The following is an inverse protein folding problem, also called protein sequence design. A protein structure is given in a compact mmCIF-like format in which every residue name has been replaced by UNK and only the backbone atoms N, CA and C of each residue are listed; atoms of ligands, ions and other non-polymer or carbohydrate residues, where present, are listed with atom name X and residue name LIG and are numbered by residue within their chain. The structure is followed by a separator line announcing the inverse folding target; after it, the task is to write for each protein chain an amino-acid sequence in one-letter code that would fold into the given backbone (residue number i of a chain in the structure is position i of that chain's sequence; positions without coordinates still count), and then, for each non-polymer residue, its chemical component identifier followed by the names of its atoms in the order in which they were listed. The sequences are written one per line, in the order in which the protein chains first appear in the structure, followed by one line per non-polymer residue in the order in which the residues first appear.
data_IF_264286167448
#
_entry.id   IF_264286167448
#
_cell.length_a   1.000
_cell.length_b   1.000
_cell.length_c   1.000
_cell.angle_alpha   90.00
_cell.angle_beta   90.00
_cell.angle_gamma   90.00
#
_symmetry.space_group_name_H-M   'P 1'
#
loop_
_entity.id
_entity.type
_entity.pdbx_description
1 polymer ?
#
# COMPACT_ATOMS: atom_id res chain seq x y z
N UNK A 1 -28.60 -14.04 44.31
CA UNK A 1 -27.33 -13.16 44.14
C UNK A 1 -26.22 -13.92 42.76
N UNK A 2 -26.68 -13.46 41.62
CA UNK A 2 -26.28 -14.27 40.49
C UNK A 2 -25.04 -12.81 39.64
N UNK A 3 -24.29 -13.65 39.63
CA UNK A 3 -23.20 -12.61 39.47
C UNK A 3 -23.59 -12.89 38.19
N UNK A 4 -23.40 -11.64 37.30
CA UNK A 4 -23.06 -11.31 35.87
C UNK A 4 -21.50 -11.62 35.18
N UNK A 5 -21.66 -12.23 34.78
CA UNK A 5 -20.14 -12.76 33.82
C UNK A 5 -20.36 -10.87 32.86
N UNK A 6 -19.31 -10.32 32.91
CA UNK A 6 -19.37 -9.33 31.83
C UNK A 6 -18.48 -10.60 30.55
N UNK A 7 -19.28 -10.29 29.21
CA UNK A 7 -18.54 -10.99 28.20
C UNK A 7 -17.39 -9.89 27.23
N UNK A 8 -16.81 -10.65 27.11
CA UNK A 8 -15.08 -9.87 26.64
C UNK A 8 -15.30 -8.57 25.64
N UNK A 9 -15.13 -7.65 25.68
CA UNK A 9 -15.29 -6.85 24.27
C UNK A 9 -13.91 -7.08 23.47
N UNK A 10 -14.51 -7.34 22.48
CA UNK A 10 -13.64 -7.63 21.15
C UNK A 10 -13.71 -6.61 20.74
N UNK A 11 -11.99 -6.21 21.00
CA UNK A 11 -11.37 -5.21 20.77
C UNK A 11 -11.58 -5.73 18.79
N UNK A 12 -12.15 -4.72 17.99
CA UNK A 12 -12.58 -5.10 16.61
C UNK A 12 -11.09 -4.25 15.92
N UNK A 13 -10.50 -5.33 15.21
CA UNK A 13 -9.36 -4.58 14.33
C UNK A 13 -9.82 -3.50 13.47
N UNK A 14 -9.27 -2.10 14.10
CA UNK A 14 -9.59 -1.19 13.07
C UNK A 14 -8.63 -1.68 12.36
N UNK A 15 -9.94 -2.13 10.97
CA UNK A 15 -9.88 -2.04 9.25
C UNK A 15 -9.87 -0.44 9.09
N UNK A 16 -8.29 -0.03 8.72
CA UNK A 16 -7.99 1.44 8.23
C UNK A 16 -8.50 1.57 6.71
N UNK A 17 -9.87 1.92 6.79
CA UNK A 17 -10.35 2.49 5.59
C UNK A 17 -9.80 3.63 5.21
N UNK A 18 -9.04 3.55 3.79
CA UNK A 18 -7.74 3.90 3.52
C UNK A 18 -7.51 3.92 2.23
N UNK A 19 -6.59 4.49 1.75
CA UNK A 19 -5.47 4.59 0.29
C UNK A 19 -4.60 2.92 0.28
N UNK A 20 -3.82 2.35 -0.03
CA UNK A 20 -3.37 1.80 -0.37
C UNK A 20 -1.73 2.79 -0.84
N UNK A 21 -0.37 3.35 -0.48
CA UNK A 21 1.00 3.56 -0.34
C UNK A 21 2.12 3.06 0.20
N UNK A 22 3.00 3.00 -0.56
CA UNK A 22 4.81 2.63 -0.14
C UNK A 22 5.58 4.14 -0.07
N UNK A 23 6.39 3.91 0.45
CA UNK A 23 7.61 4.20 0.06
C UNK A 23 8.44 4.46 -1.19
N UNK A 24 9.01 4.88 -1.67
CA UNK A 24 9.84 4.83 -2.81
C UNK A 24 11.29 4.20 -2.55
N UNK A 25 11.99 3.02 -2.98
CA UNK A 25 13.37 2.58 -2.24
C UNK A 25 14.28 3.41 -2.74
N UNK A 26 14.04 4.36 -3.44
CA UNK A 26 15.50 4.75 -4.47
C UNK A 26 15.39 6.51 -3.54
N UNK A 27 13.99 7.44 -3.39
CA UNK A 27 14.17 8.81 -2.14
C UNK A 27 13.19 8.46 -1.29
N UNK A 28 12.67 7.38 -0.47
CA UNK A 28 12.01 7.49 0.67
C UNK A 28 10.95 8.24 1.00
N UNK A 29 10.15 8.20 -0.54
CA UNK A 29 8.86 9.33 -0.67
C UNK A 29 7.95 8.80 -0.51
N UNK A 30 6.93 9.45 0.25
CA UNK A 30 5.42 8.59 -0.07
C UNK A 30 5.21 8.92 -2.08
N UNK A 31 4.81 7.64 -1.87
CA UNK A 31 3.82 7.19 -3.60
C UNK A 31 2.54 8.14 -3.12
N UNK A 32 2.50 9.43 -3.15
CA UNK A 32 0.98 9.93 -3.70
C UNK A 32 0.21 9.85 -4.25
N UNK A 33 -0.92 9.68 -4.12
CA UNK A 33 -2.16 9.44 -5.01
C UNK A 33 -2.78 10.95 -5.73
N UNK A 34 -3.62 10.71 -6.84
CA UNK A 34 -3.85 11.49 -7.47
C UNK A 34 -5.30 12.93 -6.80
N UNK A 35 -5.35 12.37 -5.29
CA UNK A 35 -6.50 12.98 -4.76
C UNK A 35 -5.64 13.90 -3.76
N UNK A 36 -4.11 13.49 -3.12
CA UNK A 36 -3.05 13.87 -2.49
C UNK A 36 -3.07 15.63 -3.00
N UNK A 37 -3.17 16.84 -2.31
CA UNK A 37 -2.90 17.88 -2.09
C UNK A 37 -1.48 18.32 -2.92
N UNK A 38 -1.01 17.28 -3.08
CA UNK A 38 0.27 17.16 -3.44
C UNK A 38 0.94 16.41 -5.41
N UNK A 39 -0.34 16.34 -5.69
CA UNK A 39 -1.12 15.77 -6.91
C UNK A 39 -0.21 14.32 -6.91
N UNK A 40 -0.39 12.92 -8.20
CA UNK A 40 0.03 12.20 -7.92
C UNK A 40 1.70 11.85 -7.72
N UNK A 41 2.64 11.43 -7.25
CA UNK A 41 3.74 11.07 -7.66
C UNK A 41 4.06 10.05 -8.17
N UNK A 42 4.56 10.41 -9.94
CA UNK A 42 4.96 9.04 -10.81
C UNK A 42 5.83 8.52 -10.22
N UNK A 43 5.89 6.86 -10.88
CA UNK A 43 6.89 6.23 -10.10
C UNK A 43 7.18 4.68 -11.31
N UNK A 44 7.71 3.74 -11.16
CA UNK A 44 7.94 2.60 -11.75
C UNK A 44 7.81 1.60 -10.55
N UNK A 45 7.33 0.91 -10.93
CA UNK A 45 6.85 -0.69 -10.15
C UNK A 45 8.13 -1.91 -10.95
N UNK A 46 9.15 -1.94 -9.91
CA UNK A 46 9.77 -2.72 -10.20
C UNK A 46 9.69 -4.12 -10.89
N UNK A 47 9.74 -5.00 -11.68
CA UNK A 47 9.36 -6.49 -11.44
C UNK A 47 10.37 -7.32 -11.56
N UNK A 48 10.64 -8.74 -10.67
CA UNK A 48 11.93 -9.81 -10.76
C UNK A 48 12.43 -9.82 -11.99
N UNK A 49 11.47 -10.02 -12.86
CA UNK A 49 11.54 -10.35 -14.04
C UNK A 49 12.16 -9.07 -15.26
N UNK A 50 12.86 -8.06 -14.49
CA UNK A 50 13.58 -6.87 -15.32
C UNK A 50 12.45 -6.26 -15.99
N UNK A 51 10.99 -6.15 -16.01
CA UNK A 51 9.90 -5.12 -16.70
C UNK A 51 10.00 -4.28 -15.58
N UNK A 52 9.22 -2.97 -16.22
CA UNK A 52 8.89 -2.16 -15.14
C UNK A 52 7.74 -1.34 -15.55
N UNK A 53 7.18 -1.22 -14.58
CA UNK A 53 5.40 -1.02 -14.81
C UNK A 53 5.54 0.58 -14.46
N UNK A 54 5.52 1.94 -15.31
CA UNK A 54 5.05 3.29 -15.23
C UNK A 54 3.95 3.64 -14.64
N UNK A 55 3.77 4.36 -13.98
CA UNK A 55 2.15 4.84 -13.13
C UNK A 55 2.93 5.74 -13.05
N UNK A 56 1.96 6.83 -13.63
CA UNK A 56 2.08 8.60 -14.20
C UNK A 56 1.09 9.23 -12.83
N UNK A 57 -0.08 8.77 -12.84
CA UNK A 57 -1.43 9.24 -11.62
C UNK A 57 -1.86 8.03 -11.20
N UNK A 58 -0.92 7.35 -10.08
CA UNK A 58 -1.86 6.42 -9.26
C UNK A 58 -3.08 7.14 -8.68
N UNK A 59 -3.96 6.16 -8.66
CA UNK A 59 -5.61 6.61 -7.77
C UNK A 59 -5.17 5.54 -6.50
N UNK A 60 -4.52 5.41 -5.89
CA UNK A 60 -4.08 5.24 -4.48
C UNK A 60 -4.69 3.61 -3.75
N UNK A 61 -5.44 2.63 -5.13
CA UNK A 61 -5.81 1.03 -4.67
C UNK A 61 -4.76 0.23 -4.91
N UNK A 62 -3.87 0.70 -5.33
CA UNK A 62 -2.94 -0.86 -5.65
C UNK A 62 -2.57 -0.73 -6.87
N UNK A 63 -3.30 -0.52 -7.87
CA UNK A 63 -3.04 -0.69 -9.44
C UNK A 63 -2.44 0.25 -9.87
N UNK A 64 -0.67 -0.29 -10.77
CA UNK A 64 0.22 0.40 -10.93
C UNK A 64 0.07 0.63 -12.86
N UNK A 65 -0.22 1.13 -13.42
CA UNK A 65 -0.09 0.68 -15.18
C UNK A 65 -0.92 -0.35 -15.42
N UNK A 66 -2.34 -0.24 -14.75
CA UNK A 66 -3.47 -1.12 -15.01
C UNK A 66 -2.70 -2.70 -14.20
N UNK A 67 -2.05 -2.79 -13.80
CA UNK A 67 -1.46 -3.92 -12.81
C UNK A 67 -1.59 -4.32 -11.74
N UNK A 68 -2.03 -4.79 -10.73
CA UNK A 68 -2.80 -4.76 -9.15
C UNK A 68 -1.34 -5.30 -8.85
N UNK A 69 -0.42 -4.59 -7.70
CA UNK A 69 0.91 -4.52 -7.16
C UNK A 69 0.46 -5.74 -6.19
N UNK A 70 -0.80 -6.00 -5.81
CA UNK A 70 -0.67 -7.48 -4.79
C UNK A 70 -1.05 -8.60 -5.38
N UNK A 71 -1.91 -8.63 -6.64
CA UNK A 71 -1.61 -9.64 -7.41
C UNK A 71 -0.40 -10.18 -8.00
N UNK A 72 0.17 -9.01 -8.27
CA UNK A 72 1.73 -9.60 -8.65
C UNK A 72 2.69 -10.07 -7.60
N UNK A 73 2.58 -9.10 -6.81
CA UNK A 73 3.46 -10.42 -5.41
C UNK A 73 3.13 -11.26 -4.96
N UNK A 74 1.74 -11.59 -4.90
CA UNK A 74 0.66 -13.19 -5.03
C UNK A 74 1.52 -14.06 -5.92
N UNK A 75 1.80 -13.58 -7.31
CA UNK A 75 2.13 -14.10 -8.66
C UNK A 75 3.53 -14.45 -8.25
N UNK A 76 4.12 -13.69 -8.27
CA UNK A 76 6.05 -13.73 -8.02
C UNK A 76 5.84 -14.96 -6.65
N UNK A 77 5.12 -15.24 -5.52
CA UNK A 77 5.69 -15.68 -4.45
C UNK A 77 5.17 -16.70 -3.98
N UNK A 78 3.90 -17.45 -4.10
CA UNK A 78 2.82 -17.84 -4.31
C UNK A 78 1.85 -18.69 -5.54
N UNK A 79 2.55 -18.45 -6.77
CA UNK A 79 1.88 -18.69 -7.84
C UNK A 79 1.03 -20.08 -8.12
N UNK A 80 1.15 -20.95 -7.17
CA UNK A 80 0.29 -21.95 -6.82
C UNK A 80 -1.27 -21.63 -6.14
N UNK A 81 -0.93 -20.92 -5.29
CA UNK A 81 -2.26 -20.11 -4.72
C UNK A 81 -3.14 -18.96 -5.86
N UNK A 82 -2.39 -18.56 -6.89
CA UNK A 82 -3.32 -17.73 -7.86
C UNK A 82 -4.41 -18.60 -8.85
N UNK A 83 -5.13 -18.38 -9.02
CA UNK A 83 -5.91 -18.21 -10.09
C UNK A 83 -5.97 -17.50 -11.65
N UNK A 84 -5.05 -16.31 -11.29
CA UNK A 84 -5.18 -15.43 -12.82
C UNK A 84 -6.10 -14.37 -13.00
N UNK A 85 -7.12 -14.26 -12.00
CA UNK A 85 -8.03 -13.41 -11.25
C UNK A 85 -7.63 -12.24 -10.56
N UNK A 86 -7.47 -10.56 -10.79
CA UNK A 86 -6.86 -10.03 -10.07
C UNK A 86 -7.45 -9.60 -8.53
N UNK A 87 -8.68 -10.72 -8.35
CA UNK A 87 -9.52 -9.91 -7.23
C UNK A 87 -8.48 -10.97 -6.03
N UNK A 88 -9.02 -12.25 -6.90
CA UNK A 88 -8.64 -13.02 -6.20
C UNK A 88 -7.20 -13.74 -5.59
N UNK A 89 -5.89 -13.06 -6.78
CA UNK A 89 -4.96 -12.98 -6.42
C UNK A 89 -4.06 -11.82 -5.73
N UNK A 90 -4.78 -10.64 -5.46
CA UNK A 90 -4.88 -9.48 -4.55
C UNK A 90 -4.58 -10.12 -3.64
N UNK A 91 -6.02 -11.15 -2.94
CA UNK A 91 -6.13 -11.17 -1.79
C UNK A 91 -5.08 -12.30 -1.11
N UNK A 92 -4.54 -12.89 -2.24
CA UNK A 92 -3.38 -13.93 -1.62
C UNK A 92 -2.54 -13.18 -1.39
N UNK A 93 -2.24 -11.86 -2.31
CA UNK A 93 -0.83 -10.81 -2.29
C UNK A 93 -0.74 -10.04 -0.89
N UNK A 94 -2.48 -9.77 -0.04
CA UNK A 94 -2.36 -8.64 0.98
C UNK A 94 -2.30 -10.08 2.38
N UNK A 95 -2.94 -11.14 2.10
CA UNK A 95 -2.63 -12.27 2.74
C UNK A 95 -0.85 -12.82 2.91
N UNK A 96 0.18 -12.89 2.15
CA UNK A 96 1.36 -12.86 2.02
C UNK A 96 1.90 -11.47 2.65
N UNK A 97 1.46 -10.45 2.62
CA UNK A 97 2.66 -8.82 3.11
C UNK A 97 1.94 -8.84 4.88
N UNK A 98 0.94 -9.03 4.93
CA UNK A 98 0.59 -8.86 6.39
C UNK A 98 0.36 -9.90 7.08
N UNK A 99 0.36 -11.68 6.91
CA UNK A 99 0.36 -12.27 7.91
C UNK A 99 1.44 -13.45 7.49
N UNK A 100 2.35 -13.56 6.33
CA UNK A 100 3.24 -14.67 6.07
C UNK A 100 4.65 -14.11 5.14
N UNK A 101 4.42 -12.45 5.87
CA UNK A 101 6.02 -12.04 5.56
C UNK A 101 7.26 -12.68 4.94
N UNK A 102 7.73 -13.43 6.09
CA UNK A 102 8.65 -14.35 5.95
C UNK A 102 9.03 -15.27 5.17
N UNK A 103 7.41 -15.51 4.05
CA UNK A 103 7.44 -16.34 3.08
C UNK A 103 8.35 -15.46 1.59
N UNK A 104 7.87 -14.20 1.52
CA UNK A 104 8.02 -13.07 0.67
C UNK A 104 9.80 -13.05 0.23
N UNK A 105 10.06 -13.66 -0.86
CA UNK A 105 11.49 -13.87 -1.79
C UNK A 105 11.45 -12.35 -2.58
N UNK A 106 10.42 -12.21 -3.46
CA UNK A 106 10.49 -10.80 -4.38
C UNK A 106 9.54 -9.58 -3.38
N UNK A 107 9.96 -8.59 -2.61
CA UNK A 107 9.14 -7.76 -2.49
C UNK A 107 8.45 -7.03 -3.43
N UNK A 108 7.98 -5.71 -2.20
CA UNK A 108 7.41 -5.14 -3.83
C UNK A 108 8.76 -3.78 -3.89
N UNK A 109 8.76 -2.82 -5.00
CA UNK A 109 9.84 -2.22 -4.98
C UNK A 109 9.53 -1.06 -6.39
N UNK A 110 8.95 -0.02 -5.35
CA UNK A 110 9.16 1.68 -6.25
C UNK A 110 9.68 2.33 -6.09
N UNK A 111 10.39 2.86 -7.30
CA UNK A 111 11.27 4.00 -7.73
C UNK A 111 10.76 5.26 -8.26
N UNK A 112 11.15 6.04 -8.21
CA UNK A 112 11.19 7.62 -9.17
C UNK A 112 11.87 7.31 -10.20
N UNK A 113 13.52 7.16 -9.75
CA UNK A 113 14.11 6.73 -11.19
C UNK A 113 14.53 5.28 -11.87
N UNK A 114 13.72 5.52 -12.74
CA UNK A 114 13.55 4.37 -13.84
C UNK A 114 14.47 3.62 -14.69
N UNK A 115 15.87 4.42 -14.45
CA UNK A 115 16.78 3.71 -14.69
C UNK A 115 17.09 2.27 -13.93
N UNK A 116 17.04 2.51 -12.48
CA UNK A 116 16.98 1.38 -11.54
C UNK A 116 16.57 0.31 -11.77
N UNK A 117 17.36 -0.83 -11.67
CA UNK A 117 16.41 -2.35 -11.76
C UNK A 117 16.32 -3.33 -10.16
N UNK A 118 15.43 -4.21 -10.14
CA UNK A 118 14.55 -4.70 -9.33
C UNK A 118 15.71 -5.05 -8.47
N UNK A 119 17.38 -5.62 -8.35
CA UNK A 119 18.01 -6.00 -7.78
C UNK A 119 19.21 -5.04 -7.01
N UNK A 120 18.79 -3.79 -7.14
CA UNK A 120 19.57 -2.91 -7.32
C UNK A 120 19.13 -2.23 -5.90
N UNK A 121 17.92 -2.04 -5.38
CA UNK A 121 17.47 -1.89 -4.78
C UNK A 121 16.70 -2.10 -3.17
N UNK A 122 16.18 -1.75 -2.29
CA UNK A 122 15.75 -2.77 -1.23
C UNK A 122 14.05 -2.73 -1.38
N UNK A 123 13.60 -3.36 -0.78
CA UNK A 123 12.04 -2.91 -0.31
C UNK A 123 11.43 -1.62 -0.21
N UNK A 124 10.66 -1.60 -0.64
CA UNK A 124 9.50 -0.20 -0.29
C UNK A 124 8.71 -0.61 1.04
N UNK A 125 8.58 0.16 1.78
CA UNK A 125 7.96 0.51 3.02
C UNK A 125 6.09 0.68 2.87
N UNK A 126 5.71 0.12 3.70
CA UNK A 126 4.24 0.97 3.40
C UNK A 126 4.67 2.04 4.04
N UNK A 127 3.87 2.98 3.81
CA UNK A 127 3.43 4.41 3.89
C UNK A 127 2.31 4.89 4.85
N UNK A 128 3.10 5.16 5.98
CA UNK A 128 2.43 5.77 7.26
C UNK A 128 1.42 6.50 6.46
N UNK A 129 1.34 7.72 5.72
CA UNK A 129 0.34 8.70 5.53
C UNK A 129 -0.54 8.03 4.39
N UNK A 130 -0.58 6.18 3.80
CA UNK A 130 -1.19 6.35 2.65
C UNK A 130 -1.02 7.06 1.85
N UNK A 131 -0.05 7.91 1.38
CA UNK A 131 -0.31 8.27 0.14
C UNK A 131 -0.70 9.94 -0.26
N UNK A 132 -1.74 9.79 0.86
CA UNK A 132 -2.97 11.01 1.24
C UNK A 132 -2.35 12.08 2.38
N UNK A 133 -1.53 13.59 2.03
CA UNK A 133 -1.23 14.23 3.08
C UNK A 133 -2.73 15.01 3.70
N UNK A 134 -2.63 14.37 5.11
CA UNK A 134 -3.69 15.43 5.81
C UNK A 134 -2.86 16.67 6.47
N UNK A 135 -3.45 17.90 5.62
CA UNK A 135 -2.82 18.89 6.01
C UNK A 135 -3.64 18.92 7.48
N UNK A 136 -3.18 19.71 8.29
CA UNK A 136 -3.69 19.66 9.90
C UNK A 136 -4.97 20.56 9.69
N UNK A 137 -5.30 20.28 10.92
CA UNK A 137 -6.78 21.14 11.14
C UNK A 137 -6.39 22.30 11.99
N UNK A 138 -6.50 23.17 10.84
CA UNK A 138 -6.33 24.71 11.16
C UNK A 138 -7.59 25.32 10.83
N UNK A 139 -9.03 24.62 11.00
CA UNK A 139 -10.35 25.74 11.16
C UNK A 139 -9.96 26.13 12.44
N UNK A 140 -9.71 27.17 11.99
CA UNK A 140 -9.64 28.60 13.34
C UNK A 140 -10.99 28.24 14.08
N UNK A 141 -10.84 28.09 15.74
CA UNK A 141 -12.19 27.94 16.32
C UNK A 141 -12.95 29.13 16.28
N UNK A 142 -14.20 29.75 15.23
CA UNK A 142 -14.81 30.49 15.44
C UNK A 142 -15.88 30.93 16.65
N UNK A 143 -14.76 31.69 17.60
CA UNK A 143 -14.95 31.75 18.86
C UNK A 143 -16.45 32.71 18.97
N UNK A 144 -17.71 31.60 19.34
CA UNK A 144 -18.80 32.95 19.48
C UNK A 144 -19.23 33.16 20.77
N UNK A 145 -18.80 34.94 20.33
CA UNK A 145 -19.00 35.96 21.26
C UNK A 145 -20.46 35.69 21.35
N UNK A 146 -21.15 35.57 22.66
CA UNK A 146 -22.56 35.56 23.02
C UNK A 146 -22.60 37.08 23.07
#
# INVERSE_FOLDING_TARGET
MERAQALPIHHKEEMKMGFFSWTTSDTERSISNMYSTKGALPVYLLCPDGTKIHEQCYEGYGVFGGSDAYALLARWNAPNECNGDDDHDRLVGINLQCHRKSEVKFPLKFVEDGSLNYDEVDESEDCPMQGFFYEDEDEGEDEWEE
#
